data_IF_367488269722
#
_entry.id   IF_367488269722
#
_cell.length_a   1.000
_cell.length_b   1.000
_cell.length_c   1.000
_cell.angle_alpha   90.00
_cell.angle_beta   90.00
_cell.angle_gamma   90.00
#
_symmetry.space_group_name_H-M   'P 1'
#
loop_
_entity.id
_entity.type
_entity.pdbx_description
1 polymer ?
#
# COMPACT_ATOMS: atom_id res chain seq x y z
N UNK A 1 -60.43 -25.17 5.83
CA UNK A 1 -59.94 -26.11 6.48
C UNK A 1 -58.47 -26.23 7.17
N UNK A 2 -58.09 -25.46 7.95
CA UNK A 2 -56.71 -26.47 8.63
C UNK A 2 -55.29 -25.57 7.84
N UNK A 3 -54.40 -24.95 8.92
CA UNK A 3 -54.17 -25.30 9.94
C UNK A 3 -53.37 -23.68 10.76
N UNK A 4 -53.41 -23.03 11.79
CA UNK A 4 -53.15 -22.40 12.63
C UNK A 4 -51.63 -22.53 12.48
N UNK A 5 -50.44 -21.31 12.73
CA UNK A 5 -49.66 -21.44 13.44
C UNK A 5 -49.01 -20.27 13.35
N UNK A 6 -49.26 -19.37 14.64
CA UNK A 6 -49.01 -18.38 15.51
C UNK A 6 -47.28 -18.72 15.31
N UNK A 7 -46.14 -18.05 14.46
CA UNK A 7 -45.00 -17.65 15.06
C UNK A 7 -44.48 -16.33 15.65
N UNK A 8 -44.80 -16.44 16.96
CA UNK A 8 -44.17 -15.38 17.79
C UNK A 8 -42.96 -15.09 17.39
N UNK A 9 -42.62 -13.58 16.28
CA UNK A 9 -41.34 -12.94 16.54
C UNK A 9 -41.08 -12.18 17.72
N UNK A 10 -40.38 -12.65 18.44
CA UNK A 10 -40.36 -12.27 19.52
C UNK A 10 -38.89 -10.43 20.05
N UNK A 11 -39.73 -9.53 20.53
CA UNK A 11 -38.71 -8.46 20.40
C UNK A 11 -37.19 -8.49 20.35
N UNK A 12 -36.78 -8.27 19.31
CA UNK A 12 -35.37 -7.53 19.85
C UNK A 12 -35.33 -6.05 19.85
N UNK A 13 -34.92 -5.38 21.08
CA UNK A 13 -35.07 -4.03 20.91
C UNK A 13 -33.51 -3.96 20.62
N UNK A 14 -33.18 -3.24 19.43
CA UNK A 14 -31.81 -2.89 19.23
C UNK A 14 -31.83 -1.53 19.79
N UNK A 15 -31.41 -1.27 20.73
CA UNK A 15 -31.30 0.46 21.22
C UNK A 15 -29.78 0.66 20.52
N UNK A 16 -30.49 1.51 19.88
CA UNK A 16 -29.90 2.96 19.10
C UNK A 16 -29.43 3.78 20.11
N UNK A 17 -27.88 3.82 20.12
CA UNK A 17 -26.70 4.26 21.02
C UNK A 17 -27.05 5.21 19.29
N UNK A 18 -27.63 6.94 19.80
CA UNK A 18 -27.48 7.76 18.99
C UNK A 18 -25.66 8.71 19.65
N UNK A 19 -24.78 8.24 18.94
CA UNK A 19 -23.68 9.12 18.86
C UNK A 19 -23.81 10.33 18.48
N UNK A 20 -23.82 11.12 19.75
CA UNK A 20 -24.18 12.64 19.54
C UNK A 20 -22.58 12.89 19.10
N UNK A 21 -22.67 13.22 17.38
CA UNK A 21 -21.74 13.86 16.99
C UNK A 21 -21.67 15.69 17.83
N UNK A 22 -20.97 15.71 18.36
CA UNK A 22 -21.03 17.07 18.71
C UNK A 22 -19.88 18.09 17.75
N UNK A 23 -20.45 18.70 17.49
CA UNK A 23 -20.07 19.95 16.50
C UNK A 23 -19.48 20.89 17.06
N UNK A 24 -18.44 20.96 16.60
CA UNK A 24 -17.04 21.77 17.01
C UNK A 24 -16.49 22.47 15.85
N UNK A 25 -16.87 23.78 15.57
CA UNK A 25 -16.21 24.99 15.65
C UNK A 25 -15.37 24.81 14.11
N UNK A 26 -16.27 25.20 13.10
CA UNK A 26 -15.44 25.86 11.63
C UNK A 26 -14.50 27.18 12.52
N UNK A 27 -13.22 27.06 12.96
CA UNK A 27 -12.18 27.81 12.95
C UNK A 27 -10.89 27.62 12.02
N UNK A 28 -10.89 28.23 11.21
CA UNK A 28 -10.45 28.56 9.80
C UNK A 28 -8.39 28.14 10.75
N UNK A 29 -8.15 26.86 10.25
CA UNK A 29 -6.42 26.64 9.93
C UNK A 29 -6.32 25.82 9.17
N UNK A 30 -5.02 26.30 7.88
CA UNK A 30 -4.42 25.61 6.65
C UNK A 30 -4.68 24.55 7.48
N UNK A 31 -5.75 23.19 7.13
CA UNK A 31 -5.33 22.20 7.32
C UNK A 31 -4.33 21.08 6.74
N UNK A 32 -3.44 21.20 7.31
CA UNK A 32 -2.32 20.02 6.91
C UNK A 32 -2.43 18.99 6.12
N UNK A 33 -3.06 18.72 5.05
CA UNK A 33 -4.01 17.97 4.25
C UNK A 33 -3.35 16.68 3.80
N UNK A 34 -1.93 16.55 4.14
CA UNK A 34 -1.23 15.01 4.37
C UNK A 34 -1.16 14.57 5.64
N UNK A 35 -1.61 14.13 6.16
CA UNK A 35 -1.44 12.86 6.69
C UNK A 35 -0.58 12.39 6.73
N UNK A 36 0.83 12.68 7.84
CA UNK A 36 2.24 12.02 7.26
C UNK A 36 1.61 10.11 7.60
N UNK A 37 1.20 9.20 6.38
CA UNK A 37 1.37 8.00 5.91
C UNK A 37 2.57 7.32 6.08
N UNK A 38 2.36 6.60 7.89
CA UNK A 38 3.53 5.82 8.04
C UNK A 38 3.83 4.74 6.91
N UNK A 39 5.06 5.15 6.04
CA UNK A 39 5.46 3.59 5.22
C UNK A 39 5.33 2.71 5.84
N UNK A 40 4.72 0.88 5.66
CA UNK A 40 4.78 0.19 5.61
C UNK A 40 5.63 -0.65 5.37
N UNK A 41 5.94 -1.70 6.17
CA UNK A 41 7.56 -3.08 5.71
C UNK A 41 6.42 -3.22 4.44
N UNK A 42 5.15 -3.51 3.84
CA UNK A 42 4.46 -4.53 2.96
C UNK A 42 4.87 -3.40 1.89
N UNK A 43 4.79 -1.99 1.71
CA UNK A 43 4.68 -0.67 0.45
C UNK A 43 6.57 -0.66 0.43
N UNK A 44 7.38 -1.13 1.33
CA UNK A 44 8.57 -1.21 0.70
C UNK A 44 9.05 -2.35 0.35
N UNK A 45 8.98 -3.40 0.62
CA UNK A 45 8.57 -4.86 0.14
C UNK A 45 8.00 -5.09 -1.03
N UNK A 46 7.39 -4.16 -1.57
CA UNK A 46 6.37 -4.10 -3.27
C UNK A 46 7.59 -3.02 -3.75
N UNK A 47 8.18 -1.84 -3.18
CA UNK A 47 9.21 -1.27 -3.94
C UNK A 47 9.95 -2.33 -4.30
N UNK A 48 11.02 -3.07 -2.94
CA UNK A 48 12.04 -3.87 -3.70
C UNK A 48 11.84 -4.92 -4.55
N UNK A 49 10.48 -5.44 -4.63
CA UNK A 49 10.11 -6.56 -5.36
C UNK A 49 10.36 -5.99 -7.25
N UNK A 50 9.78 -4.56 -7.50
CA UNK A 50 9.94 -3.58 -8.59
C UNK A 50 11.79 -4.07 -9.11
N UNK A 51 12.45 -3.60 -7.74
CA UNK A 51 13.97 -3.80 -8.12
C UNK A 51 14.59 -5.12 -8.96
N UNK A 52 13.89 -6.22 -8.92
CA UNK A 52 13.80 -8.03 -8.88
C UNK A 52 13.93 -8.27 -9.91
N UNK A 53 12.21 -7.35 -10.58
CA UNK A 53 11.68 -7.88 -11.73
C UNK A 53 11.99 -7.04 -13.08
N UNK A 54 11.87 -5.51 -12.90
CA UNK A 54 11.89 -4.74 -13.92
C UNK A 54 12.98 -4.24 -14.52
N UNK A 55 14.19 -4.37 -14.01
CA UNK A 55 15.11 -4.46 -15.44
C UNK A 55 15.00 -5.48 -15.97
N UNK A 56 14.30 -7.02 -16.20
CA UNK A 56 14.15 -7.73 -17.01
C UNK A 56 12.86 -7.32 -18.37
N UNK A 57 12.27 -6.25 -17.98
CA UNK A 57 10.75 -6.05 -18.37
C UNK A 57 10.98 -4.65 -19.26
N UNK A 58 11.93 -3.64 -18.95
CA UNK A 58 11.98 -2.67 -18.93
C UNK A 58 13.03 -2.55 -20.65
N UNK A 59 12.89 -1.42 -21.61
CA UNK A 59 13.71 -1.09 -22.55
C UNK A 59 15.23 0.16 -21.91
N UNK A 60 13.97 1.57 -20.94
CA UNK A 60 15.73 1.83 -20.84
C UNK A 60 15.74 1.50 -19.42
N UNK A 61 16.95 0.94 -19.13
CA UNK A 61 16.95 0.54 -17.95
C UNK A 61 17.45 2.09 -16.87
N UNK A 62 18.24 2.94 -17.68
CA UNK A 62 18.70 3.79 -16.99
C UNK A 62 17.52 4.79 -16.69
N UNK A 63 17.02 4.88 -17.26
CA UNK A 63 15.68 5.63 -17.26
C UNK A 63 14.43 5.14 -15.42
N UNK A 64 14.38 2.97 -15.94
CA UNK A 64 14.26 2.71 -14.78
C UNK A 64 14.89 3.07 -13.28
N UNK A 65 16.49 2.99 -13.23
CA UNK A 65 16.55 3.33 -12.28
C UNK A 65 17.00 4.64 -12.04
N UNK A 66 16.31 5.74 -12.51
CA UNK A 66 16.20 7.02 -11.81
C UNK A 66 14.70 7.14 -11.28
N UNK A 67 13.93 6.78 -12.35
CA UNK A 67 12.20 6.42 -10.89
C UNK A 67 12.36 5.62 -10.06
N UNK A 68 13.05 4.54 -10.12
CA UNK A 68 12.97 3.66 -9.14
C UNK A 68 13.71 3.84 -7.82
N UNK A 69 14.95 4.91 -7.79
CA UNK A 69 15.61 5.76 -7.27
C UNK A 69 14.73 6.96 -6.66
N UNK A 70 14.06 7.59 -7.60
CA UNK A 70 13.05 8.71 -6.77
C UNK A 70 11.70 8.21 -5.85
N UNK A 71 11.17 7.26 -6.59
CA UNK A 71 10.39 6.67 -5.88
C UNK A 71 10.56 5.65 -4.72
N UNK A 72 11.98 5.33 -4.40
CA UNK A 72 12.55 4.55 -2.71
C UNK A 72 13.10 6.06 -1.72
N UNK A 73 13.49 7.07 -2.65
CA UNK A 73 13.78 7.98 -1.49
C UNK A 73 12.26 8.66 -1.02
N UNK A 74 11.11 8.90 -1.37
CA UNK A 74 10.16 9.30 -1.42
C UNK A 74 9.34 8.63 -0.27
N UNK A 75 9.57 6.95 -0.23
CA UNK A 75 9.10 6.02 0.87
C UNK A 75 10.25 5.79 1.97
N UNK A 76 11.19 6.09 1.67
CA UNK A 76 12.21 6.44 3.00
C UNK A 76 12.91 7.76 2.98
N UNK A 77 12.53 8.64 3.44
CA UNK A 77 12.53 10.14 3.63
C UNK A 77 13.58 9.89 4.57
N UNK A 78 14.55 11.07 4.39
CA UNK A 78 15.89 11.07 5.34
C UNK A 78 17.16 10.01 5.36
N UNK A 79 16.72 8.95 4.71
CA UNK A 79 17.84 8.14 4.27
C UNK A 79 18.89 8.71 3.57
N UNK A 80 19.71 8.70 3.91
CA UNK A 80 21.30 9.12 3.25
C UNK A 80 21.00 8.29 1.82
N UNK A 81 21.62 6.96 1.80
CA UNK A 81 21.27 6.07 0.88
C UNK A 81 19.93 5.26 0.09
N UNK A 82 18.72 5.77 0.36
CA UNK A 82 17.33 4.96 0.26
C UNK A 82 17.47 4.35 -0.41
N UNK A 83 17.85 3.56 -1.76
CA UNK A 83 18.17 2.26 -1.95
C UNK A 83 18.91 1.43 -1.30
N UNK A 84 19.88 1.47 -0.72
CA UNK A 84 20.68 0.58 0.49
C UNK A 84 20.46 0.59 1.48
N UNK A 85 19.83 1.18 1.91
CA UNK A 85 18.83 1.38 2.88
C UNK A 85 17.67 0.78 2.75
N UNK A 86 17.28 0.16 1.70
CA UNK A 86 15.95 -0.92 1.41
C UNK A 86 16.69 -1.81 0.88
N UNK A 87 18.43 -2.07 0.44
CA UNK A 87 18.78 -3.38 0.25
C UNK A 87 19.12 -4.12 1.78
N UNK A 88 19.53 -3.50 2.59
CA UNK A 88 19.60 -3.84 3.82
C UNK A 88 18.47 -4.13 5.17
N UNK A 89 17.23 -3.71 4.76
CA UNK A 89 15.84 -3.88 4.98
C UNK A 89 15.71 -5.44 4.38
N UNK A 90 15.97 -5.51 3.05
CA UNK A 90 15.85 -6.74 2.45
C UNK A 90 16.64 -7.74 2.98
N UNK A 91 17.24 -8.03 3.83
CA UNK A 91 17.97 -8.63 4.59
C UNK A 91 17.82 -9.15 5.74
N UNK A 92 16.91 -8.26 6.31
CA UNK A 92 16.53 -8.50 7.93
C UNK A 92 15.63 -9.61 7.90
N UNK A 93 15.21 -10.37 8.92
CA UNK A 93 14.86 -12.07 9.26
C UNK A 93 12.85 -11.76 9.50
N UNK A 94 12.93 -10.37 10.04
CA UNK A 94 11.36 -9.96 9.86
C UNK A 94 10.90 -9.71 8.66
N UNK A 95 11.58 -8.58 7.86
CA UNK A 95 11.30 -8.23 6.31
C UNK A 95 11.17 -9.45 5.26
N UNK A 96 11.97 -10.44 5.59
CA UNK A 96 12.10 -11.44 4.43
C UNK A 96 10.75 -12.49 4.26
N UNK A 97 10.43 -12.06 5.40
CA UNK A 97 8.84 -13.11 5.12
C UNK A 97 7.29 -11.86 4.45
N UNK A 98 7.79 -10.83 4.83
CA UNK A 98 6.74 -9.86 4.35
C UNK A 98 7.52 -9.85 2.66
N UNK A 99 9.01 -10.07 2.53
CA UNK A 99 9.31 -9.64 1.12
C UNK A 99 9.04 -10.95 0.25
N UNK A 100 8.87 -12.21 0.73
CA UNK A 100 8.25 -13.23 -0.04
C UNK A 100 6.77 -13.23 -0.22
N UNK A 101 5.88 -12.66 0.50
CA UNK A 101 5.10 -12.56 -0.05
C UNK A 101 4.18 -11.24 -0.96
N UNK A 102 5.06 -10.37 -0.98
CA UNK A 102 5.73 -9.43 -1.74
C UNK A 102 5.97 -10.01 -3.69
N UNK A 103 6.98 -10.73 -3.21
CA UNK A 103 7.33 -11.84 -4.92
C UNK A 103 6.19 -12.81 -5.20
N UNK A 104 5.71 -13.25 -4.28
CA UNK A 104 4.69 -14.37 -4.57
C UNK A 104 2.92 -13.54 -5.11
N UNK A 105 2.79 -12.38 -4.54
CA UNK A 105 1.93 -10.97 -5.29
C UNK A 105 2.53 -10.93 -6.84
N UNK A 106 3.31 -10.39 -6.74
CA UNK A 106 3.73 -10.09 -8.06
C UNK A 106 4.23 -10.97 -9.29
N UNK A 107 4.67 -12.05 -8.96
CA UNK A 107 4.18 -13.44 -9.89
C UNK A 107 3.05 -14.10 -10.03
N UNK A 108 2.43 -13.51 -8.78
CA UNK A 108 0.66 -14.17 -8.88
C UNK A 108 -0.07 -12.77 -10.50
N UNK A 109 0.01 -11.68 -10.17
CA UNK A 109 -0.37 -10.38 -11.10
C UNK A 109 0.32 -10.84 -12.52
N UNK A 110 1.46 -11.59 -12.59
CA UNK A 110 1.88 -11.97 -13.69
C UNK A 110 2.89 -10.55 -14.83
N UNK A 111 3.20 -11.23 -15.75
CA UNK A 111 4.43 -10.21 -16.89
C UNK A 111 3.23 -9.38 -16.93
N UNK A 112 2.52 -8.96 -17.33
CA UNK A 112 1.46 -8.21 -18.16
C UNK A 112 1.00 -7.23 -17.40
N UNK A 113 1.11 -7.13 -16.04
CA UNK A 113 0.58 -6.29 -15.15
C UNK A 113 1.64 -5.79 -14.55
N UNK A 114 2.96 -6.93 -14.19
CA UNK A 114 4.17 -6.22 -13.79
C UNK A 114 5.36 -5.17 -15.16
N UNK A 115 4.78 -5.54 -16.19
CA UNK A 115 5.09 -5.09 -17.18
C UNK A 115 4.51 -3.28 -17.45
N UNK A 116 3.15 -3.25 -17.23
CA UNK A 116 2.89 -1.54 -16.58
C UNK A 116 3.16 -0.76 -15.66
N UNK A 117 3.99 -1.46 -14.54
CA UNK A 117 4.00 -0.60 -13.05
C UNK A 117 5.69 -0.54 -13.52
N UNK A 118 6.42 -1.62 -14.34
CA UNK A 118 7.89 -1.23 -14.50
C UNK A 118 8.12 -0.14 -15.50
N UNK A 119 7.06 -0.25 -16.65
CA UNK A 119 6.74 1.26 -17.68
C UNK A 119 6.74 2.29 -16.90
N UNK A 120 5.83 2.44 -16.13
CA UNK A 120 5.64 3.63 -15.43
C UNK A 120 6.09 3.86 -14.49
N UNK A 121 7.22 2.84 -13.97
CA UNK A 121 8.73 3.83 -13.44
C UNK A 121 9.38 3.95 -14.11
N UNK A 122 9.31 3.98 -15.50
CA UNK A 122 10.69 4.44 -16.73
C UNK A 122 10.52 5.71 -16.74
N UNK A 123 8.60 5.93 -17.09
CA UNK A 123 7.81 6.79 -17.23
C UNK A 123 8.52 7.98 -15.60
N UNK A 124 8.29 7.75 -14.85
CA UNK A 124 8.46 8.16 -13.09
C UNK A 124 10.22 9.03 -12.95
N UNK A 125 10.39 8.49 -14.02
CA UNK A 125 12.54 9.04 -14.20
C UNK A 125 12.80 10.72 -14.24
N UNK A 126 11.06 11.32 -14.46
CA UNK A 126 11.09 12.96 -15.12
C UNK A 126 10.83 13.80 -14.11
#
# INVERSE_FOLDING_TARGET
>A
MKKTLFKTFSLCAISVATFLGTSANAADENIEVTPVQSVTPHELAAIYVLSEICPGMVKDKAKFNQGYNKLVAEYLPGQKNPVESLNQLSKQADFRHILAEAKTDAKKAGKKKNQVICDELTAYSN
#
